data_IF_522185799567
#
_entry.id   IF_522185799567
#
_cell.length_a   1.000
_cell.length_b   1.000
_cell.length_c   1.000
_cell.angle_alpha   90.00
_cell.angle_beta   90.00
_cell.angle_gamma   90.00
#
_symmetry.space_group_name_H-M   'P 1'
#
loop_
_entity.id
_entity.type
_entity.pdbx_description
1 polymer ?
#
# COMPACT_ATOMS: atom_id res chain seq x y z
N UNK A 1 -7.12 14.54 -17.13
CA UNK A 1 -5.61 14.39 -16.88
C UNK A 1 -5.42 13.22 -15.99
N UNK A 2 -5.27 12.13 -16.70
CA UNK A 2 -4.71 10.71 -16.00
C UNK A 2 -3.63 11.23 -14.98
N UNK A 3 -3.58 11.00 -14.02
CA UNK A 3 -2.21 11.93 -13.43
C UNK A 3 -1.05 10.20 -13.10
N UNK A 4 -0.42 10.34 -14.07
CA UNK A 4 0.77 8.55 -13.85
C UNK A 4 1.09 8.66 -12.56
N UNK A 5 0.78 7.54 -11.73
CA UNK A 5 2.03 7.47 -10.58
C UNK A 5 2.77 6.35 -10.94
N UNK A 6 3.78 7.02 -10.56
CA UNK A 6 5.04 7.01 -10.07
C UNK A 6 5.56 5.99 -9.75
N UNK A 7 6.81 5.08 -9.75
CA UNK A 7 7.20 3.95 -9.07
C UNK A 7 7.64 4.62 -7.22
N UNK A 8 7.97 5.61 -7.10
CA UNK A 8 8.13 6.67 -6.02
C UNK A 8 7.06 6.99 -5.26
N UNK A 9 6.10 7.48 -6.17
CA UNK A 9 4.73 7.77 -5.00
C UNK A 9 3.80 6.17 -4.71
N UNK A 10 4.51 5.27 -5.43
CA UNK A 10 3.68 3.95 -5.18
C UNK A 10 4.34 3.69 -4.13
N UNK A 11 6.04 3.21 -4.08
CA UNK A 11 6.04 3.48 -2.67
C UNK A 11 6.02 3.95 -1.63
N UNK A 12 5.91 5.71 -1.56
CA UNK A 12 5.50 6.05 -0.92
C UNK A 12 4.10 5.95 0.32
N UNK A 13 3.11 5.69 -0.80
CA UNK A 13 2.03 4.39 0.15
C UNK A 13 1.92 3.22 0.14
N UNK A 14 2.67 2.49 -0.14
CA UNK A 14 3.26 1.90 0.28
C UNK A 14 3.89 1.72 1.74
N UNK A 15 4.34 2.77 1.99
CA UNK A 15 5.06 3.35 3.47
C UNK A 15 4.02 3.58 4.67
N UNK A 16 2.99 4.87 3.63
CA UNK A 16 2.00 4.96 4.84
C UNK A 16 1.00 3.84 5.25
N UNK A 17 0.63 2.73 4.01
CA UNK A 17 -0.21 1.82 4.51
C UNK A 17 0.65 0.55 5.44
N UNK A 18 1.81 0.45 5.34
CA UNK A 18 2.29 -0.25 6.40
C UNK A 18 1.87 0.35 7.30
N UNK A 19 2.85 1.89 8.08
CA UNK A 19 2.49 2.22 9.19
C UNK A 19 1.21 2.24 9.93
N UNK A 20 0.42 2.44 9.18
CA UNK A 20 -1.29 2.55 9.42
C UNK A 20 -1.35 1.12 9.98
N UNK A 21 -1.01 0.01 9.16
CA UNK A 21 -1.59 -1.50 9.61
C UNK A 21 -0.80 -1.59 10.57
N UNK A 22 0.64 -1.32 10.87
CA UNK A 22 1.17 -1.56 11.96
C UNK A 22 -0.04 -0.78 13.42
N UNK A 23 -0.47 0.24 13.54
CA UNK A 23 -0.91 1.21 14.40
C UNK A 23 -2.38 0.13 14.54
N UNK A 24 -3.05 -0.30 13.19
CA UNK A 24 -4.38 -1.47 13.54
C UNK A 24 -4.19 -2.59 14.14
N UNK A 25 -3.32 -3.11 13.79
CA UNK A 25 -2.70 -4.09 14.24
C UNK A 25 -2.52 -4.59 16.09
N UNK A 26 -1.21 -3.28 15.95
CA UNK A 26 -1.07 -3.01 17.67
C UNK A 26 -2.51 -2.50 18.57
N UNK A 27 -3.38 -1.81 17.57
CA UNK A 27 -4.67 -1.60 18.85
C UNK A 27 -5.27 -2.61 18.70
N UNK A 28 -5.62 -3.43 17.81
CA UNK A 28 -6.01 -4.92 17.93
C UNK A 28 -5.19 -6.17 18.80
N UNK A 29 -4.36 -5.71 19.19
CA UNK A 29 -3.29 -6.67 19.83
C UNK A 29 -3.21 -8.14 19.30
N UNK A 30 -2.95 -7.47 17.64
CA UNK A 30 -2.54 -8.69 16.53
C UNK A 30 -1.18 -8.76 15.94
N UNK A 31 -0.46 -10.06 15.74
CA UNK A 31 0.59 -8.95 15.41
C UNK A 31 0.17 -9.39 13.79
N UNK A 32 1.15 -8.25 12.97
CA UNK A 32 1.11 -7.82 11.23
C UNK A 32 1.60 -9.30 10.40
N UNK A 33 2.22 -9.83 10.87
CA UNK A 33 2.62 -11.27 10.47
C UNK A 33 1.76 -12.30 10.36
N UNK A 34 0.63 -12.53 11.53
CA UNK A 34 -0.04 -13.56 11.81
C UNK A 34 -1.07 -13.38 10.58
N UNK A 35 -2.12 -13.91 10.26
CA UNK A 35 -3.06 -14.12 9.54
C UNK A 35 -4.28 -13.30 9.76
N UNK A 36 -4.62 -12.90 11.13
CA UNK A 36 -5.55 -12.22 11.36
C UNK A 36 -4.67 -9.89 10.84
N UNK A 37 -3.36 -10.26 10.55
CA UNK A 37 -2.46 -8.93 11.07
C UNK A 37 -2.58 -8.96 9.08
N UNK A 38 -2.49 -10.21 8.26
CA UNK A 38 -2.38 -10.04 7.26
C UNK A 38 -3.56 -9.82 6.40
N UNK A 39 -4.69 -9.64 7.12
CA UNK A 39 -6.49 -9.15 6.51
C UNK A 39 -6.29 -7.71 7.17
N UNK A 40 -5.91 -7.06 8.12
CA UNK A 40 -5.66 -5.74 8.66
C UNK A 40 -4.86 -5.31 7.07
N UNK A 41 -3.54 -5.51 6.80
CA UNK A 41 -2.73 -4.89 6.00
C UNK A 41 -3.47 -4.99 4.41
N UNK A 42 -4.04 -6.03 4.14
CA UNK A 42 -4.73 -5.59 3.05
C UNK A 42 -5.80 -4.67 3.07
N UNK A 43 -6.94 -4.68 4.15
CA UNK A 43 -7.63 -3.75 4.08
C UNK A 43 -7.28 -2.23 4.64
N UNK A 44 -6.36 -2.22 4.86
CA UNK A 44 -5.62 -0.78 5.22
C UNK A 44 -4.79 -0.61 3.81
N UNK A 45 -4.04 -1.06 2.74
CA UNK A 45 -3.52 -0.78 1.57
C UNK A 45 -5.14 -0.33 0.41
N UNK A 46 -6.28 -1.30 0.79
CA UNK A 46 -7.11 -1.08 -0.15
C UNK A 46 -7.98 0.69 -0.09
N UNK A 47 -7.56 0.50 1.87
CA UNK A 47 -8.66 1.75 2.39
C UNK A 47 -7.58 3.11 1.88
N UNK A 48 -6.05 3.15 1.64
CA UNK A 48 -4.86 3.96 1.55
C UNK A 48 -5.06 4.83 -0.08
N UNK A 49 -5.25 3.33 -0.66
CA UNK A 49 -5.27 3.66 -2.26
C UNK A 49 -6.21 4.25 -2.54
N UNK A 50 -7.61 4.26 -2.08
CA UNK A 50 -8.88 4.99 -2.31
C UNK A 50 -8.61 5.92 -1.38
N UNK A 51 -8.18 6.59 -0.77
CA UNK A 51 -8.39 7.78 -0.14
C UNK A 51 -7.03 8.85 -1.34
N UNK A 52 -6.08 8.02 -1.77
CA UNK A 52 -5.02 8.83 -2.02
C UNK A 52 -4.80 8.45 -3.21
N UNK A 53 -5.22 7.75 -4.12
CA UNK A 53 -4.97 7.36 -5.70
C UNK A 53 -5.74 6.41 -5.89
N UNK A 54 -7.62 6.98 -6.03
CA UNK A 54 -8.82 6.35 -6.39
C UNK A 54 -8.83 6.13 -7.50
N UNK A 55 -8.03 6.64 -8.33
CA UNK A 55 -7.50 6.10 -9.52
C UNK A 55 -6.83 4.79 -10.68
N UNK A 56 -6.28 4.69 -8.81
CA UNK A 56 -5.10 3.76 -9.19
C UNK A 56 -5.87 2.27 -9.08
N UNK A 57 -5.67 1.12 -9.57
CA UNK A 57 -5.90 0.06 -9.45
C UNK A 57 -5.00 -0.87 -8.83
N UNK A 58 -5.65 -2.08 -7.85
CA UNK A 58 -4.39 -2.49 -7.00
C UNK A 58 -3.36 -3.49 -8.10
N UNK A 59 -4.25 -3.69 -9.41
CA UNK A 59 -2.68 -4.40 -10.13
C UNK A 59 -1.45 -3.48 -10.72
N UNK A 60 -2.06 -2.28 -10.90
CA UNK A 60 -2.05 -0.88 -11.48
C UNK A 60 -0.93 -0.49 -10.52
N UNK A 61 -1.13 -0.76 -9.26
CA UNK A 61 -0.11 -0.29 -7.72
C UNK A 61 0.98 -1.41 -7.72
N UNK A 62 0.75 -2.75 -7.90
CA UNK A 62 1.64 -3.90 -7.53
C UNK A 62 2.57 -3.41 -8.98
N UNK A 63 2.19 -4.04 -10.03
CA UNK A 63 3.09 -3.27 -11.31
C UNK A 63 4.05 -1.85 -11.26
N UNK A 64 3.22 -0.93 -10.04
CA UNK A 64 4.43 0.06 -10.27
C UNK A 64 6.04 -0.16 -9.36
N UNK A 65 5.58 -1.07 -7.94
CA UNK A 65 6.24 -1.63 -7.63
C UNK A 65 7.20 -3.00 -7.78
N UNK A 66 6.78 -3.46 -8.84
CA UNK A 66 7.50 -4.60 -8.97
C UNK A 66 7.83 -3.76 -10.63
N UNK A 67 7.99 -2.84 -11.21
CA UNK A 67 9.18 -2.17 -11.74
C UNK A 67 10.63 -2.16 -11.21
N UNK A 68 11.68 -2.86 -12.45
CA UNK A 68 12.78 -2.34 -11.87
C UNK A 68 12.97 -0.45 -12.31
N UNK A 69 14.28 -0.01 -11.00
CA UNK A 69 14.84 1.14 -11.35
C UNK A 69 15.52 1.21 -12.31
N UNK A 70 15.04 1.35 -13.44
CA UNK A 70 16.28 1.90 -14.91
C UNK A 70 17.13 2.88 -14.50
N UNK A 71 18.28 2.49 -13.69
CA UNK A 71 19.34 3.38 -13.54
C UNK A 71 19.76 3.85 -15.08
N UNK A 72 19.71 5.08 -15.80
CA UNK A 72 19.61 5.50 -16.98
C UNK A 72 20.98 6.27 -16.44
#
# INVERSE_FOLDING_TARGET
MKTLFSKTEAQLLLSIAHERAEHRAAAAGVDLESPAGSAIYDTVIYSTLSEFAPALTIDEFIGLLARPEVLH
#
